data_IF_426242721601
#
_entry.id   IF_426242721601
#
_cell.length_a   1.000
_cell.length_b   1.000
_cell.length_c   1.000
_cell.angle_alpha   90.00
_cell.angle_beta   90.00
_cell.angle_gamma   90.00
#
_symmetry.space_group_name_H-M   'P 1'
#
loop_
_entity.id
_entity.type
_entity.pdbx_description
1 polymer ?
#
# COMPACT_ATOMS: atom_id res chain seq x y z
N UNK A 1 14.67 12.69 -28.51
CA UNK A 1 13.93 12.65 -27.83
C UNK A 1 14.36 12.24 -26.49
N UNK A 2 13.89 12.63 -25.19
CA UNK A 2 14.39 12.37 -23.82
C UNK A 2 13.78 10.76 -23.55
N UNK A 3 14.39 9.74 -23.13
CA UNK A 3 13.14 8.75 -22.17
C UNK A 3 11.72 9.35 -21.39
N UNK A 4 12.15 10.83 -21.07
CA UNK A 4 10.88 11.02 -20.13
C UNK A 4 9.85 11.38 -21.67
N UNK A 5 10.37 12.20 -22.54
CA UNK A 5 9.52 12.92 -23.65
C UNK A 5 8.60 11.75 -24.06
N UNK A 6 9.34 10.89 -24.34
CA UNK A 6 8.51 9.73 -24.91
C UNK A 6 7.77 8.86 -24.18
N UNK A 7 7.75 8.45 -22.99
CA UNK A 7 7.47 8.48 -21.85
C UNK A 7 5.54 9.38 -22.20
N UNK A 8 5.95 10.82 -22.14
CA UNK A 8 4.87 11.48 -21.57
C UNK A 8 3.84 11.42 -22.98
N UNK A 9 4.47 11.56 -24.40
CA UNK A 9 3.91 11.12 -25.52
C UNK A 9 3.33 9.84 -25.55
N UNK A 10 3.50 8.71 -24.68
CA UNK A 10 3.08 7.23 -24.57
C UNK A 10 1.39 7.61 -24.03
N UNK A 11 1.42 8.26 -23.09
CA UNK A 11 0.43 8.36 -22.08
C UNK A 11 -0.02 9.56 -22.28
N UNK A 12 -0.04 10.27 -23.10
CA UNK A 12 -0.84 11.62 -23.67
C UNK A 12 -1.95 10.64 -24.77
N UNK A 13 -0.78 9.53 -25.61
CA UNK A 13 -2.00 9.11 -26.65
C UNK A 13 -3.17 7.69 -26.04
N UNK A 14 -2.40 7.21 -24.73
CA UNK A 14 -3.12 6.64 -24.10
C UNK A 14 -4.29 7.52 -23.72
N UNK A 15 -4.08 8.25 -22.78
CA UNK A 15 -5.70 9.37 -22.49
C UNK A 15 -6.32 9.61 -23.52
N UNK A 16 -5.85 9.75 -24.80
CA UNK A 16 -6.68 10.06 -26.05
C UNK A 16 -8.20 8.64 -26.41
N UNK A 17 -7.00 7.44 -26.15
CA UNK A 17 -7.35 6.12 -26.38
C UNK A 17 -8.73 6.01 -25.58
N UNK A 18 -8.35 5.99 -23.77
CA UNK A 18 -9.29 5.87 -23.62
C UNK A 18 -10.57 6.92 -23.18
N UNK A 19 -10.19 8.32 -23.30
CA UNK A 19 -11.14 9.20 -23.70
C UNK A 19 -12.39 8.46 -24.97
N UNK A 20 -11.99 8.35 -25.96
CA UNK A 20 -12.53 7.69 -27.17
C UNK A 20 -12.86 6.71 -26.99
N UNK A 21 -12.50 5.57 -26.07
CA UNK A 21 -13.38 4.53 -25.88
C UNK A 21 -14.44 4.58 -24.66
N UNK A 22 -14.27 5.74 -23.59
CA UNK A 22 -15.65 5.79 -22.82
C UNK A 22 -17.23 6.61 -23.67
N UNK A 23 -16.02 7.72 -24.93
CA UNK A 23 -17.36 8.13 -25.45
C UNK A 23 -18.02 7.25 -27.29
N UNK A 24 -17.28 5.96 -27.23
CA UNK A 24 -17.76 4.85 -27.89
C UNK A 24 -18.80 4.07 -27.14
N UNK A 25 -18.56 3.71 -26.05
CA UNK A 25 -19.47 3.14 -25.33
C UNK A 25 -19.49 3.17 -23.44
N UNK A 26 -20.55 4.55 -23.29
CA UNK A 26 -20.91 4.95 -22.06
C UNK A 26 -21.36 4.30 -21.06
N UNK A 27 -21.44 3.07 -21.59
CA UNK A 27 -22.28 2.05 -20.51
C UNK A 27 -21.56 1.12 -20.33
N UNK A 28 -20.16 1.20 -20.68
CA UNK A 28 -18.99 0.06 -19.83
C UNK A 28 -18.35 0.96 -18.60
N UNK A 29 -18.48 -0.16 -17.58
CA UNK A 29 -17.99 0.48 -16.09
C UNK A 29 -16.32 0.73 -16.32
N UNK A 30 -15.61 -0.70 -16.85
CA UNK A 30 -14.29 -0.73 -16.87
C UNK A 30 -13.59 0.26 -17.64
N UNK A 31 -14.50 1.08 -18.70
CA UNK A 31 -14.01 2.05 -19.62
C UNK A 31 -13.66 3.17 -18.29
N UNK A 32 -14.77 3.90 -17.32
CA UNK A 32 -14.45 4.65 -16.92
C UNK A 32 -13.62 4.23 -15.84
N UNK A 33 -13.15 2.58 -15.35
CA UNK A 33 -12.44 2.74 -14.37
C UNK A 33 -10.80 3.17 -14.99
N UNK A 34 -10.61 2.30 -16.70
CA UNK A 34 -9.72 2.61 -16.53
C UNK A 34 -8.43 3.96 -17.11
N UNK A 35 -9.84 4.88 -17.48
CA UNK A 35 -9.62 6.21 -17.87
C UNK A 35 -8.80 6.66 -16.16
N UNK A 36 -10.02 6.77 -15.25
CA UNK A 36 -9.86 7.29 -14.25
C UNK A 36 -8.34 6.50 -13.33
N UNK A 37 -8.14 5.16 -13.85
CA UNK A 37 -6.69 4.61 -13.04
C UNK A 37 -5.57 5.30 -13.55
N UNK A 38 -5.83 5.58 -15.03
CA UNK A 38 -4.75 6.58 -15.91
C UNK A 38 -4.34 8.10 -15.03
N UNK A 39 -5.62 8.77 -14.97
CA UNK A 39 -5.84 10.36 -14.35
C UNK A 39 -5.38 9.74 -13.34
N UNK A 40 -5.63 8.88 -12.41
CA UNK A 40 -4.63 8.87 -10.99
C UNK A 40 -3.13 8.77 -11.39
N UNK A 41 -2.57 7.66 -12.20
CA UNK A 41 -1.24 7.71 -12.34
C UNK A 41 -0.54 8.80 -13.31
N UNK A 42 -1.16 9.91 -13.77
CA UNK A 42 -0.85 11.19 -13.86
C UNK A 42 -0.93 12.07 -12.87
N UNK A 43 -1.27 11.79 -12.12
CA UNK A 43 -1.44 13.17 -10.42
C UNK A 43 -2.42 13.80 -11.08
N UNK A 44 -3.88 13.54 -11.83
CA UNK A 44 -4.48 14.38 -12.16
C UNK A 44 -5.61 14.34 -11.43
N UNK A 45 -5.91 14.08 -10.39
CA UNK A 45 -6.48 13.64 -8.97
C UNK A 45 -8.02 14.43 -9.30
N UNK A 46 -8.13 16.12 -9.63
CA UNK A 46 -9.69 16.41 -9.96
C UNK A 46 -10.17 15.86 -10.90
N UNK A 47 -9.58 15.26 -12.01
CA UNK A 47 -10.71 14.66 -13.48
C UNK A 47 -10.73 13.71 -13.31
N UNK A 48 -10.04 12.74 -12.20
CA UNK A 48 -10.47 11.31 -12.10
C UNK A 48 -11.84 11.34 -10.77
N UNK A 49 -11.25 12.22 -9.76
CA UNK A 49 -12.92 12.73 -9.35
C UNK A 49 -14.02 12.84 -9.52
N UNK A 50 -13.81 14.08 -10.56
CA UNK A 50 -14.93 14.31 -11.44
C UNK A 50 -15.83 13.07 -12.74
N UNK A 51 -15.03 12.06 -12.99
CA UNK A 51 -15.11 11.22 -13.79
C UNK A 51 -15.56 9.96 -13.28
N UNK A 52 -15.15 9.67 -11.84
CA UNK A 52 -15.54 8.52 -11.23
C UNK A 52 -17.14 8.68 -10.33
N UNK A 53 -17.31 10.40 -10.03
CA UNK A 53 -18.58 10.94 -9.79
C UNK A 53 -19.47 11.03 -10.87
N UNK A 54 -19.43 11.40 -11.48
CA UNK A 54 -19.96 10.95 -12.74
C UNK A 54 -20.24 9.48 -13.63
N UNK A 55 -19.64 8.36 -13.39
CA UNK A 55 -19.81 7.32 -13.49
C UNK A 55 -20.82 7.03 -12.39
N UNK A 56 -20.62 7.27 -11.24
CA UNK A 56 -21.33 6.61 -10.02
C UNK A 56 -22.67 7.14 -10.05
N UNK A 57 -23.66 8.15 -10.99
CA UNK A 57 -24.53 8.57 -11.38
C UNK A 57 -25.12 7.75 -12.50
N UNK A 58 -24.36 7.57 -13.36
CA UNK A 58 -24.63 6.67 -14.78
C UNK A 58 -25.36 5.14 -14.37
N UNK A 59 -24.33 4.41 -13.29
CA UNK A 59 -24.38 3.27 -12.69
C UNK A 59 -25.09 3.10 -11.66
N UNK A 60 -25.78 4.02 -11.17
CA UNK A 60 -26.44 4.27 -10.07
C UNK A 60 -27.46 3.06 -9.48
N UNK A 61 -27.97 1.79 -10.91
CA UNK A 61 -28.31 0.53 -10.54
C UNK A 61 -27.76 -0.63 -10.56
N UNK A 62 -26.25 -0.38 -10.82
CA UNK A 62 -25.86 -1.73 -10.83
C UNK A 62 -24.68 -1.55 -9.70
N UNK A 63 -24.86 -2.54 -8.78
CA UNK A 63 -24.09 -3.26 -7.47
C UNK A 63 -22.83 -2.91 -7.95
N UNK A 64 -22.47 -3.72 -9.12
CA UNK A 64 -20.89 -4.66 -9.17
C UNK A 64 -20.29 -2.94 -9.77
N UNK A 65 -20.62 -2.27 -10.37
CA UNK A 65 -20.18 -1.11 -11.05
C UNK A 65 -20.23 0.09 -10.09
N UNK A 66 -21.00 0.09 -9.44
CA UNK A 66 -20.72 0.55 -7.77
C UNK A 66 -19.57 0.66 -6.84
N UNK A 67 -19.47 -0.78 -7.30
CA UNK A 67 -18.41 -1.18 -6.16
C UNK A 67 -17.12 -1.02 -6.51
N UNK A 68 -16.32 -0.95 -8.08
CA UNK A 68 -15.68 -1.01 -9.10
C UNK A 68 -15.40 0.80 -8.78
N UNK A 69 -16.06 1.35 -9.39
CA UNK A 69 -16.71 3.06 -8.74
C UNK A 69 -16.10 3.67 -7.61
N UNK A 70 -16.69 2.75 -6.88
CA UNK A 70 -16.03 3.65 -5.08
C UNK A 70 -14.25 3.25 -5.21
N UNK A 71 -14.56 1.64 -5.28
CA UNK A 71 -12.60 1.28 -5.24
C UNK A 71 -11.75 2.17 -6.29
N UNK A 72 -12.38 2.54 -7.46
CA UNK A 72 -11.57 3.80 -8.22
C UNK A 72 -11.81 5.02 -7.39
N UNK A 73 -12.87 5.85 -6.81
CA UNK A 73 -12.42 6.92 -6.04
C UNK A 73 -11.82 6.76 -5.20
N UNK A 74 -11.73 5.59 -4.35
CA UNK A 74 -11.20 5.68 -3.07
C UNK A 74 -9.50 5.67 -3.39
N UNK A 75 -9.18 4.58 -4.61
CA UNK A 75 -7.96 5.15 -5.16
C UNK A 75 -7.47 6.78 -5.27
N UNK A 76 -8.54 7.25 -6.14
CA UNK A 76 -7.99 8.68 -5.97
C UNK A 76 -7.71 9.45 -4.99
N UNK A 77 -8.80 9.65 -4.02
CA UNK A 77 -8.48 10.04 -2.85
C UNK A 77 -7.12 10.05 -1.73
N UNK A 78 -6.88 8.25 -1.68
CA UNK A 78 -5.90 8.13 -0.98
C UNK A 78 -4.53 8.30 -1.85
N UNK A 79 -4.46 8.40 -3.33
CA UNK A 79 -3.14 8.78 -3.87
C UNK A 79 -3.15 10.60 -3.61
N UNK A 80 -4.45 11.22 -3.91
CA UNK A 80 -4.05 12.76 -3.35
C UNK A 80 -3.81 13.06 -1.71
N UNK A 81 -3.78 11.93 -0.91
CA UNK A 81 -3.32 11.88 0.72
C UNK A 81 -4.68 12.42 1.43
N UNK A 82 -5.81 11.93 0.46
CA UNK A 82 -7.28 12.58 1.49
C UNK A 82 -7.92 11.02 2.25
N UNK A 83 -7.02 11.02 3.44
CA UNK A 83 -7.01 9.33 3.35
C UNK A 83 -8.56 9.71 4.19
N UNK A 84 -8.95 10.40 5.04
CA UNK A 84 -10.60 10.53 5.57
C UNK A 84 -11.39 10.57 4.12
N UNK A 85 -11.23 10.99 3.16
CA UNK A 85 -12.30 11.03 2.46
C UNK A 85 -12.20 9.49 1.48
N UNK A 86 -11.05 8.63 1.28
CA UNK A 86 -10.93 7.52 1.04
C UNK A 86 -11.13 6.16 1.62
N UNK A 87 -11.16 6.28 2.97
CA UNK A 87 -11.83 5.21 3.81
C UNK A 87 -13.36 4.84 3.65
N UNK A 88 -14.38 5.91 3.53
CA UNK A 88 -15.20 5.99 3.31
C UNK A 88 -15.59 5.18 1.70
N UNK A 89 -15.05 5.42 0.65
CA UNK A 89 -15.21 4.92 -0.80
C UNK A 89 -14.80 3.68 -0.33
N UNK A 90 -13.66 2.97 -0.19
CA UNK A 90 -13.20 1.54 0.12
C UNK A 90 -14.20 1.07 0.98
N UNK A 91 -14.66 1.13 1.83
CA UNK A 91 -16.14 0.57 3.46
C UNK A 91 -17.17 0.71 2.21
N UNK A 92 -17.64 1.97 0.99
CA UNK A 92 -18.92 1.03 0.04
C UNK A 92 -18.54 0.07 -1.11
N UNK A 93 -17.25 -0.54 -0.98
CA UNK A 93 -17.31 -1.51 -1.74
C UNK A 93 -17.62 -2.63 -1.45
N UNK A 94 -18.92 -3.18 -1.67
CA UNK A 94 -19.53 -5.02 -1.70
C UNK A 94 -19.17 -5.91 -2.74
N UNK A 95 -18.67 -5.47 -3.83
CA UNK A 95 -18.23 -7.18 -4.24
C UNK A 95 -17.29 -7.81 -4.20
N UNK A 96 -17.58 -8.59 -3.80
CA UNK A 96 -16.23 -9.97 -3.30
C UNK A 96 -15.00 -10.03 -3.76
N UNK A 97 -14.97 -9.80 -5.08
CA UNK A 97 -13.44 -9.59 -5.64
C UNK A 97 -12.61 -9.02 -5.00
N UNK A 98 -13.43 -7.63 -5.04
CA UNK A 98 -12.55 -6.36 -4.38
C UNK A 98 -12.45 -6.28 -3.34
N UNK A 99 -13.14 -7.26 -2.25
CA UNK A 99 -13.65 -6.81 -1.09
C UNK A 99 -12.38 -6.75 -0.38
N UNK A 100 -11.40 -7.78 -0.49
CA UNK A 100 -10.41 -7.84 0.32
C UNK A 100 -9.30 -6.81 -0.06
N UNK A 101 -9.13 -6.31 -0.95
CA UNK A 101 -8.12 -5.02 -1.94
C UNK A 101 -8.68 -4.13 -1.14
N UNK A 102 -9.88 -3.67 -1.21
CA UNK A 102 -10.59 -2.55 -0.45
C UNK A 102 -10.23 -2.44 0.84
N UNK A 103 -10.38 -4.03 1.87
CA UNK A 103 -10.20 -3.83 2.86
C UNK A 103 -8.70 -3.17 3.84
N UNK A 104 -7.66 -4.10 2.64
CA UNK A 104 -6.48 -3.32 2.97
C UNK A 104 -6.34 -1.98 2.25
N UNK A 105 -6.84 -1.59 1.20
CA UNK A 105 -6.61 -0.30 1.18
C UNK A 105 -7.40 0.52 2.08
N UNK A 106 -8.27 0.36 2.63
CA UNK A 106 -8.52 0.78 4.46
C UNK A 106 -7.66 0.78 5.08
N UNK A 107 -7.23 -0.28 5.62
CA UNK A 107 -6.38 -0.33 6.74
C UNK A 107 -4.97 0.26 6.47
N UNK A 108 -5.04 0.79 5.34
CA UNK A 108 -3.67 1.55 4.51
C UNK A 108 -3.92 3.06 4.82
N UNK A 109 -5.26 3.45 4.58
CA UNK A 109 -5.86 4.72 4.82
C UNK A 109 -5.75 4.90 6.39
N UNK A 110 -6.18 4.20 7.01
CA UNK A 110 -5.51 3.95 8.70
C UNK A 110 -4.58 4.45 9.66
N UNK A 111 -3.72 3.28 9.07
CA UNK A 111 -2.02 3.33 8.88
C UNK A 111 -1.94 5.02 8.73
N UNK A 112 -1.95 5.30 7.64
CA UNK A 112 -1.13 6.59 7.24
C UNK A 112 -1.73 7.85 7.61
N UNK A 113 -2.60 7.18 9.11
CA UNK A 113 -3.26 8.47 9.74
C UNK A 113 -2.66 8.32 10.97
N UNK A 114 -1.77 7.38 11.08
CA UNK A 114 -1.09 7.04 12.68
C UNK A 114 -2.56 6.43 13.78
N UNK A 115 -3.61 5.90 13.12
CA UNK A 115 -4.82 4.64 13.66
C UNK A 115 -4.51 3.54 13.87
N UNK A 116 -3.14 3.35 14.08
CA UNK A 116 -2.76 1.43 13.67
C UNK A 116 -3.68 0.77 14.37
N UNK A 117 -4.79 0.86 15.38
CA UNK A 117 -5.75 0.03 16.04
C UNK A 117 -6.80 -0.21 15.33
N UNK A 118 -7.33 0.86 14.37
CA UNK A 118 -8.03 0.49 13.15
C UNK A 118 -7.72 -0.29 12.36
N UNK A 119 -6.22 0.18 11.75
CA UNK A 119 -5.46 -0.26 10.34
C UNK A 119 -5.92 -1.83 10.88
N UNK A 120 -5.20 -2.56 12.14
CA UNK A 120 -4.80 -3.72 12.48
C UNK A 120 -6.06 -4.30 12.06
N UNK A 121 -7.57 -4.28 12.42
CA UNK A 121 -8.84 -4.62 12.39
C UNK A 121 -8.95 -5.12 11.10
N UNK A 122 -8.75 -3.94 9.67
CA UNK A 122 -8.93 -4.01 8.80
C UNK A 122 -8.25 -5.02 7.98
N UNK A 123 -6.60 -4.68 8.11
CA UNK A 123 -5.71 -5.30 7.77
C UNK A 123 -6.00 -7.15 8.43
N UNK A 124 -6.60 -7.39 9.02
CA UNK A 124 -6.66 -8.95 9.50
C UNK A 124 -7.78 -9.10 8.82
N UNK A 125 -8.75 -8.80 8.64
CA UNK A 125 -10.09 -9.02 7.56
C UNK A 125 -9.54 -9.21 6.54
N UNK A 126 -8.63 -8.29 6.07
CA UNK A 126 -8.19 -8.84 3.96
C UNK A 126 -7.44 -9.98 4.47
N UNK A 127 -6.42 -10.06 5.31
CA UNK A 127 -5.57 -11.07 5.19
C UNK A 127 -6.78 -12.41 5.07
N UNK A 128 -8.04 -12.20 5.98
CA UNK A 128 -8.27 -13.79 6.40
C UNK A 128 -9.60 -14.13 4.61
N UNK A 129 -9.86 -12.73 4.01
CA UNK A 129 -10.35 -12.94 2.67
C UNK A 129 -9.77 -13.01 0.72
N UNK A 130 -8.35 -12.58 1.20
CA UNK A 130 -7.69 -12.43 0.44
C UNK A 130 -7.09 -13.89 0.24
N UNK A 131 -6.88 -14.25 -1.67
CA UNK A 131 -6.00 -15.33 -1.75
C UNK A 131 -5.02 -15.04 -1.69
N UNK A 132 -3.90 -14.01 -1.74
CA UNK A 132 -2.60 -13.49 -1.08
C UNK A 132 -2.38 -13.02 0.21
N UNK A 133 -2.14 -13.24 1.29
CA UNK A 133 -2.40 -13.00 2.37
C UNK A 133 -1.12 -11.95 2.78
N UNK A 134 0.04 -11.72 1.85
CA UNK A 134 1.11 -11.29 2.12
C UNK A 134 1.38 -10.02 2.44
N UNK A 135 0.65 -9.07 1.62
CA UNK A 135 0.29 -7.41 1.90
C UNK A 135 -0.50 -7.09 3.31
N UNK A 136 -1.16 -7.65 3.34
CA UNK A 136 -2.45 -7.41 4.46
C UNK A 136 -1.35 -7.93 5.93
N UNK A 137 -0.75 -9.11 5.89
CA UNK A 137 -0.13 -9.61 6.77
C UNK A 137 1.35 -8.57 7.55
N UNK A 138 1.68 -8.27 6.17
CA UNK A 138 3.00 -7.45 5.98
C UNK A 138 2.71 -5.48 6.73
N UNK A 139 1.47 -5.32 6.55
CA UNK A 139 0.46 -4.54 6.74
C UNK A 139 0.30 -4.45 8.47
N UNK A 140 -0.08 -5.65 8.77
CA UNK A 140 -0.09 -5.95 10.32
C UNK A 140 0.94 -6.00 11.17
N UNK A 141 2.20 -6.27 10.57
CA UNK A 141 3.56 -6.10 10.80
C UNK A 141 4.10 -5.11 11.28
N UNK A 142 3.63 -4.19 10.13
CA UNK A 142 3.92 -3.02 10.37
C UNK A 142 3.21 -2.08 11.44
N UNK A 143 1.55 -2.14 11.71
CA UNK A 143 0.89 -1.39 12.43
C UNK A 143 1.86 -2.36 14.46
N UNK A 144 1.51 -3.53 13.76
CA UNK A 144 3.03 -3.92 15.90
C UNK A 144 3.74 -2.96 15.47
N UNK A 145 4.72 -2.74 15.10
CA UNK A 145 6.30 -2.50 14.92
C UNK A 145 5.70 -0.56 14.94
N UNK A 146 4.65 -0.20 14.27
CA UNK A 146 4.56 0.81 15.24
C UNK A 146 3.66 1.28 16.59
N UNK A 147 3.32 0.59 16.65
CA UNK A 147 3.05 0.54 17.95
C UNK A 147 3.66 0.12 19.01
N UNK A 148 5.20 -0.16 18.77
CA UNK A 148 5.99 -0.84 20.19
C UNK A 148 5.86 -2.28 20.10
N UNK A 149 4.90 -3.02 19.64
CA UNK A 149 5.06 -4.64 19.71
C UNK A 149 5.75 -5.40 18.77
N UNK A 150 7.13 -5.24 19.32
CA UNK A 150 8.17 -5.97 18.51
C UNK A 150 7.84 -7.58 18.38
N UNK A 151 7.31 -8.04 19.17
CA UNK A 151 7.16 -9.55 19.53
C UNK A 151 5.99 -9.95 18.61
N UNK A 152 4.84 -9.16 18.41
CA UNK A 152 3.73 -9.15 17.38
C UNK A 152 4.40 -8.85 15.94
N UNK A 153 5.23 -7.65 15.54
CA UNK A 153 5.44 -7.71 14.62
C UNK A 153 6.28 -8.38 13.81
N UNK A 154 7.52 -9.42 15.05
CA UNK A 154 7.89 -10.64 14.38
C UNK A 154 7.65 -11.56 14.05
N UNK A 155 6.50 -12.00 14.64
CA UNK A 155 5.57 -12.84 14.42
C UNK A 155 4.61 -12.74 13.19
N UNK A 156 4.61 -11.99 12.53
CA UNK A 156 3.74 -11.49 11.20
C UNK A 156 4.67 -11.31 10.31
N UNK A 157 5.95 -10.60 9.98
CA UNK A 157 7.14 -10.80 9.40
C UNK A 157 7.45 -12.15 9.25
N UNK A 158 7.23 -12.96 10.15
CA UNK A 158 7.37 -14.65 9.87
C UNK A 158 6.68 -14.57 8.80
N UNK A 159 5.57 -14.92 9.25
CA UNK A 159 4.76 -15.22 8.33
C UNK A 159 4.74 -14.85 6.80
N UNK A 160 4.65 -13.57 6.25
CA UNK A 160 5.39 -13.15 5.46
C UNK A 160 6.47 -13.73 4.40
N UNK A 161 7.43 -14.19 5.91
CA UNK A 161 8.70 -15.07 4.66
C UNK A 161 8.59 -16.07 4.75
N UNK A 162 7.26 -16.67 4.79
CA UNK A 162 7.15 -18.22 5.03
C UNK A 162 6.62 -18.36 3.33
N UNK A 163 5.46 -17.20 3.23
CA UNK A 163 5.31 -17.12 2.26
C UNK A 163 6.17 -16.27 1.12
N UNK A 164 6.67 -15.40 1.26
CA UNK A 164 7.51 -14.55 0.61
C UNK A 164 8.76 -14.60 0.90
N UNK A 165 9.82 -15.60 0.64
CA UNK A 165 10.91 -16.04 1.40
C UNK A 165 12.21 -14.33 0.79
N UNK A 166 12.42 -14.51 -0.23
CA UNK A 166 12.63 -13.01 -0.43
C UNK A 166 12.15 -11.65 -0.79
N UNK A 167 10.98 -11.36 0.33
CA UNK A 167 10.08 -10.13 0.33
C UNK A 167 11.38 -8.84 0.70
N UNK A 168 11.37 -8.01 0.23
CA UNK A 168 12.61 -6.88 1.12
C UNK A 168 12.06 -6.14 1.78
N UNK A 169 10.75 -6.05 2.31
CA UNK A 169 10.28 -5.08 3.29
C UNK A 169 10.58 -6.07 4.54
N UNK A 170 10.16 -7.04 4.45
CA UNK A 170 9.64 -7.86 5.94
C UNK A 170 11.07 -8.37 6.12
N UNK A 171 12.27 -8.54 5.00
CA UNK A 171 13.50 -9.52 5.88
C UNK A 171 14.24 -7.83 6.39
N UNK A 172 13.98 -6.84 5.44
CA UNK A 172 14.51 -5.45 6.38
C UNK A 172 14.25 -5.21 7.52
N UNK A 173 13.04 -5.16 7.99
CA UNK A 173 12.11 -5.14 9.30
C UNK A 173 12.57 -5.93 10.16
N UNK A 174 12.72 -7.35 9.59
CA UNK A 174 13.28 -8.14 10.79
C UNK A 174 14.56 -8.57 10.81
N UNK A 175 15.11 -7.71 10.27
CA UNK A 175 16.82 -6.83 10.48
C UNK A 175 16.81 -6.51 11.70
N UNK A 176 15.88 -5.12 11.85
CA UNK A 176 15.60 -4.05 12.19
C UNK A 176 15.36 -4.66 13.64
N UNK A 177 14.18 -5.40 13.75
CA UNK A 177 14.36 -5.80 14.68
C UNK A 177 14.83 -6.71 15.69
N UNK A 178 15.91 -7.81 14.90
CA UNK A 178 16.79 -8.80 15.09
C UNK A 178 17.85 -7.83 16.23
N UNK A 179 18.19 -6.52 15.00
CA UNK A 179 19.22 -5.62 15.62
C UNK A 179 19.11 -5.01 16.91
N UNK A 180 17.92 -4.39 17.55
CA UNK A 180 17.24 -3.97 18.64
C UNK A 180 16.90 -4.85 19.34
N UNK A 181 16.88 -5.97 19.17
CA UNK A 181 16.71 -7.51 20.57
C UNK A 181 18.60 -8.15 20.63
N UNK A 182 19.34 -7.29 20.25
CA UNK A 182 20.60 -8.20 20.24
C UNK A 182 20.90 -9.74 19.46
N UNK A 183 20.14 -10.05 18.60
CA UNK A 183 20.28 -10.91 17.66
C UNK A 183 21.09 -10.55 16.31
N UNK A 184 21.48 -11.90 15.53
CA UNK A 184 22.07 -12.24 14.71
C UNK A 184 21.02 -11.32 13.39
N UNK A 185 21.24 -10.04 12.35
CA UNK A 185 20.51 -9.58 11.68
C UNK A 185 20.93 -10.26 10.35
N UNK A 186 22.58 -10.65 10.06
CA UNK A 186 23.15 -10.46 8.74
C UNK A 186 22.52 -11.52 7.83
N UNK A 187 21.54 -12.12 7.96
CA UNK A 187 21.12 -12.97 7.63
C UNK A 187 19.67 -12.13 6.73
N UNK A 188 19.29 -11.77 6.92
CA UNK A 188 17.96 -10.74 6.77
C UNK A 188 18.47 -9.59 6.00
N UNK A 189 19.55 -8.85 5.78
CA UNK A 189 20.16 -8.06 5.20
C UNK A 189 20.91 -8.40 4.28
N UNK A 190 21.54 -9.57 4.27
CA UNK A 190 22.11 -10.44 2.90
C UNK A 190 21.03 -10.67 1.90
N UNK A 191 19.91 -10.50 2.34
CA UNK A 191 18.67 -11.57 1.33
C UNK A 191 18.15 -9.69 0.45
N UNK A 192 17.98 -8.79 1.53
CA UNK A 192 17.73 -7.56 1.21
C UNK A 192 18.76 -7.49 0.20
N UNK A 193 20.49 -7.19 -0.13
CA UNK A 193 21.41 -7.05 -0.74
C UNK A 193 21.05 -7.70 -1.97
N UNK A 194 20.77 -8.60 -1.62
CA UNK A 194 20.28 -9.59 -3.21
C UNK A 194 19.24 -9.30 -4.04
N UNK A 195 18.64 -8.93 -3.23
CA UNK A 195 16.71 -9.16 -3.93
C UNK A 195 17.04 -6.93 -4.16
N UNK A 196 17.52 -6.30 -3.60
CA UNK A 196 17.23 -4.83 -3.56
C UNK A 196 18.59 -3.97 -3.02
N UNK A 197 19.67 -4.22 -3.71
CA UNK A 197 20.80 -3.34 -2.84
C UNK A 197 20.61 -1.95 -2.84
N UNK A 198 19.65 -1.05 -3.38
CA UNK A 198 19.35 0.11 -3.17
C UNK A 198 18.51 0.46 -2.17
N UNK A 199 17.41 -0.75 -1.85
CA UNK A 199 16.61 -0.56 -0.64
C UNK A 199 17.77 -0.02 0.92
N UNK A 200 18.68 -0.82 1.12
CA UNK A 200 19.54 -0.98 2.17
C UNK A 200 20.16 0.52 2.14
N UNK A 201 20.63 0.77 0.98
CA UNK A 201 21.14 2.47 0.99
C UNK A 201 20.47 3.45 0.98
N UNK A 202 19.11 3.16 0.44
CA UNK A 202 17.73 4.32 0.64
C UNK A 202 17.47 4.49 2.17
N UNK A 203 17.58 3.28 2.92
CA UNK A 203 16.89 3.32 4.46
C UNK A 203 18.40 3.41 5.46
N UNK A 204 19.55 3.76 4.87
CA UNK A 204 20.63 3.64 5.58
C UNK A 204 20.66 4.49 6.72
N UNK A 205 20.36 5.92 6.83
CA UNK A 205 20.10 6.83 8.05
C UNK A 205 19.66 6.00 8.80
N UNK A 206 18.16 4.95 8.75
CA UNK A 206 17.78 4.73 9.60
C UNK A 206 18.45 3.41 10.13
N UNK A 207 18.83 2.35 9.72
CA UNK A 207 19.96 1.64 10.14
C UNK A 207 20.73 2.22 10.84
N UNK A 208 21.28 3.40 10.98
CA UNK A 208 22.48 4.53 11.39
C UNK A 208 21.65 4.69 12.98
N UNK A 209 20.63 5.06 12.67
CA UNK A 209 20.13 5.74 13.98
C UNK A 209 19.55 4.46 15.10
N UNK A 210 19.59 3.49 14.76
CA UNK A 210 19.23 2.41 15.60
C UNK A 210 20.43 1.88 15.92
N UNK A 211 21.34 1.71 15.12
CA UNK A 211 22.87 1.57 15.69
C UNK A 211 23.33 2.44 17.38
N UNK A 212 23.17 3.29 16.35
CA UNK A 212 23.36 4.24 17.88
C UNK A 212 22.72 4.30 19.13
N UNK A 213 21.17 4.66 19.02
CA UNK A 213 20.19 3.87 19.94
C UNK A 213 21.00 2.97 20.97
N UNK A 214 21.29 1.48 20.12
CA UNK A 214 21.74 0.08 20.93
C UNK A 214 22.87 0.64 21.58
N UNK A 215 24.19 1.35 21.01
CA UNK A 215 25.53 1.86 21.53
C UNK A 215 24.77 2.98 23.00
N UNK A 216 24.22 3.47 22.45
CA UNK A 216 23.57 4.67 23.70
C UNK A 216 23.34 3.72 25.05
N UNK A 217 22.33 3.01 25.14
CA UNK A 217 21.78 1.74 25.93
C UNK A 217 22.96 0.97 26.42
N UNK A 218 23.53 0.36 25.64
CA UNK A 218 24.74 -0.69 26.36
C UNK A 218 25.69 -0.05 26.89
N UNK A 219 25.97 1.47 26.65
CA UNK A 219 27.34 3.01 27.33
C UNK A 219 26.25 2.56 28.84
N UNK A 220 24.95 3.00 28.88
CA UNK A 220 24.48 3.09 30.17
C UNK A 220 24.14 1.75 31.30
N UNK A 221 24.18 0.71 30.63
CA UNK A 221 24.13 -0.60 31.25
C UNK A 221 25.54 -1.19 31.95
N UNK A 222 26.53 -0.01 31.08
CA UNK A 222 28.05 -0.59 31.31
C UNK A 222 28.47 0.41 32.80
N UNK A 223 27.69 1.40 33.26
CA UNK A 223 27.68 2.40 34.40
C UNK A 223 26.78 2.19 35.92
N UNK A 224 25.76 1.06 35.58
CA UNK A 224 25.68 0.86 36.75
C UNK A 224 25.58 -0.94 37.06
#
# INVERSE_FOLDING_TARGET
MSAKEELAKKDQQLLHQLIAAVDENPYDVHRYYDLGSLLVRLQNYPQAEELFLKALNIFMDDADAQSLLHYGLGNVYYAAGMYEKAIPEFMAVKDHKLQADALLMTAQGYYAQGQYQQAMVFALTASEKAADQSSALSLLADCFLASGDFEQAKKYYEQVLKLLPSDVHANFQRGLIAEVQGQSSANYFAKVKQQDPKYLTEHQERLNEIAALIKSKQGQQAKE
#
